data_IF_995603542795
#
_entry.id   IF_995603542795
#
_cell.length_a   1.000
_cell.length_b   1.000
_cell.length_c   1.000
_cell.angle_alpha   90.00
_cell.angle_beta   90.00
_cell.angle_gamma   90.00
#
_symmetry.space_group_name_H-M   'P 1'
#
loop_
_entity.id
_entity.type
_entity.pdbx_description
1 polymer ?
#
# COMPACT_ATOMS: atom_id res chain seq x y z
N UNK A 1 -23.84 -20.52 4.64
CA UNK A 1 -23.08 -19.84 5.28
C UNK A 1 -22.11 -19.29 4.51
N UNK A 2 -22.97 -18.70 3.77
CA UNK A 2 -22.03 -17.26 2.86
C UNK A 2 -22.12 -16.01 3.53
N UNK A 3 -23.47 -15.20 3.69
CA UNK A 3 -23.49 -13.97 4.39
C UNK A 3 -22.72 -13.14 4.87
N UNK A 4 -22.04 -14.25 5.85
CA UNK A 4 -21.30 -13.78 7.33
C UNK A 4 -20.02 -13.75 6.72
N UNK A 5 -19.40 -14.85 6.17
CA UNK A 5 -18.21 -14.29 5.60
C UNK A 5 -18.02 -13.61 3.93
N UNK A 6 -18.91 -13.15 3.75
CA UNK A 6 -18.89 -12.34 2.45
C UNK A 6 -19.07 -11.04 3.10
N UNK A 7 -19.26 -10.80 4.09
CA UNK A 7 -19.35 -9.30 5.03
C UNK A 7 -18.28 -8.95 5.77
N UNK A 8 -18.08 -9.94 6.43
CA UNK A 8 -16.73 -9.70 7.01
C UNK A 8 -15.34 -9.54 5.69
N UNK A 9 -15.80 -10.33 5.09
CA UNK A 9 -14.42 -9.81 4.00
C UNK A 9 -14.27 -8.27 3.29
N UNK A 10 -15.98 -7.95 3.09
CA UNK A 10 -15.90 -6.70 2.56
C UNK A 10 -15.21 -5.46 3.16
N UNK A 11 -15.46 -4.17 2.95
CA UNK A 11 -15.29 -2.94 3.08
C UNK A 11 -16.16 -2.62 4.30
N UNK A 12 -17.38 -2.95 4.22
CA UNK A 12 -18.41 -2.53 5.19
C UNK A 12 -17.91 -3.82 6.52
N UNK A 13 -17.72 -5.06 6.45
CA UNK A 13 -17.00 -5.76 7.65
C UNK A 13 -15.62 -5.20 8.35
N UNK A 14 -14.69 -4.56 7.47
CA UNK A 14 -14.00 -4.13 7.86
C UNK A 14 -13.62 -2.44 8.21
N UNK A 15 -15.38 -2.27 8.48
CA UNK A 15 -15.18 -0.54 9.06
C UNK A 15 -14.72 0.51 8.19
N UNK A 16 -14.39 0.24 6.85
CA UNK A 16 -13.18 1.13 5.98
C UNK A 16 -14.42 2.21 5.46
N UNK A 17 -14.46 3.22 6.24
CA UNK A 17 -15.25 4.04 5.13
C UNK A 17 -14.11 4.77 3.69
N UNK A 18 -14.39 3.77 2.42
CA UNK A 18 -13.82 4.41 1.63
C UNK A 18 -14.49 5.70 0.34
N UNK A 19 -15.88 5.92 1.49
CA UNK A 19 -16.03 7.04 0.50
C UNK A 19 -16.12 8.66 1.50
N UNK A 20 -15.59 8.16 2.77
CA UNK A 20 -15.08 9.86 2.57
C UNK A 20 -14.19 10.40 2.78
N UNK A 21 -13.47 9.95 1.47
CA UNK A 21 -12.70 11.05 1.14
C UNK A 21 -11.48 11.66 2.09
N UNK A 22 -10.98 10.93 3.21
CA UNK A 22 -10.00 11.01 4.05
C UNK A 22 -9.10 10.17 3.49
N UNK A 23 -7.43 11.05 3.20
CA UNK A 23 -7.01 9.67 3.41
C UNK A 23 -6.40 8.62 4.13
N UNK A 24 -6.18 7.80 3.89
CA UNK A 24 -5.42 6.46 4.44
C UNK A 24 -4.46 7.07 5.51
N UNK A 25 -4.45 6.79 6.70
CA UNK A 25 -3.29 6.71 7.61
C UNK A 25 -2.08 5.59 8.01
N UNK A 26 -1.37 5.62 7.18
CA UNK A 26 -0.11 4.37 7.07
C UNK A 26 0.49 4.52 8.81
N UNK A 27 0.40 3.46 9.41
CA UNK A 27 1.39 3.22 10.56
C UNK A 27 2.58 2.27 10.21
N UNK A 28 3.47 2.30 11.28
CA UNK A 28 4.38 1.57 11.14
C UNK A 28 4.12 -0.23 10.99
N UNK A 29 3.39 -0.47 11.61
CA UNK A 29 2.59 -2.06 12.07
C UNK A 29 1.82 -2.34 10.37
N UNK A 30 1.02 -1.11 9.76
CA UNK A 30 0.35 -1.31 8.60
C UNK A 30 1.11 -1.82 7.40
N UNK A 31 0.71 -3.29 6.69
CA UNK A 31 1.07 -4.00 6.21
C UNK A 31 0.87 -3.76 4.62
N UNK A 32 1.86 -3.65 3.65
CA UNK A 32 1.42 -3.15 2.23
C UNK A 32 1.98 -4.31 1.01
N UNK A 33 0.99 -4.35 0.18
CA UNK A 33 1.57 -4.80 -0.72
C UNK A 33 1.54 -4.84 -2.16
N UNK A 34 2.29 -4.79 -3.33
CA UNK A 34 1.52 -4.28 -4.57
C UNK A 34 0.51 -5.18 -5.17
N UNK A 35 -0.72 -4.66 -5.71
CA UNK A 35 -1.58 -5.31 -6.10
C UNK A 35 -1.40 -6.71 -7.32
N UNK A 36 -0.45 -6.08 -8.25
CA UNK A 36 -0.09 -7.31 -9.13
C UNK A 36 1.48 -7.25 -8.97
N UNK A 37 2.36 -7.98 -9.68
CA UNK A 37 3.90 -7.39 -9.70
C UNK A 37 4.38 -7.07 -11.32
N UNK A 38 3.23 -7.63 -12.34
CA UNK A 38 3.66 -7.13 -13.90
C UNK A 38 2.71 -5.97 -14.63
N UNK A 39 1.61 -5.16 -13.38
CA UNK A 39 0.69 -4.38 -14.05
C UNK A 39 1.52 -2.82 -13.76
N UNK A 40 2.84 -2.82 -13.43
CA UNK A 40 3.79 -1.67 -13.50
C UNK A 40 4.99 -2.29 -13.71
N UNK A 41 6.09 -0.59 -13.99
CA UNK A 41 7.36 -0.95 -14.30
C UNK A 41 8.08 -0.05 -13.77
N UNK A 42 8.67 0.12 -12.88
CA UNK A 42 9.76 1.59 -12.83
C UNK A 42 10.87 1.33 -13.88
N UNK A 43 10.97 2.26 -14.78
CA UNK A 43 11.55 2.99 -15.93
C UNK A 43 12.54 4.37 -15.49
N UNK A 44 14.11 4.43 -15.82
CA UNK A 44 14.93 5.85 -15.55
C UNK A 44 14.88 6.32 -16.73
N UNK A 45 15.04 7.59 -17.30
CA UNK A 45 15.04 8.40 -17.88
C UNK A 45 16.56 9.02 -17.85
N UNK A 46 17.08 9.57 -16.89
CA UNK A 46 18.46 9.66 -16.69
C UNK A 46 18.92 9.02 -14.70
N UNK A 47 19.97 9.35 -14.64
CA UNK A 47 20.65 8.49 -13.36
C UNK A 47 19.44 9.39 -12.19
N UNK A 48 18.86 10.67 -12.47
CA UNK A 48 18.38 11.59 -11.52
C UNK A 48 16.86 11.82 -11.51
N UNK A 49 16.38 10.63 -13.08
CA UNK A 49 14.56 10.94 -13.11
C UNK A 49 14.19 9.67 -13.45
N UNK A 50 12.73 8.99 -12.82
CA UNK A 50 12.22 7.79 -13.12
C UNK A 50 10.97 8.03 -13.18
N UNK A 51 10.19 7.14 -13.75
CA UNK A 51 8.44 6.71 -13.37
C UNK A 51 8.07 5.77 -13.47
N UNK A 52 7.29 5.42 -13.34
CA UNK A 52 6.06 4.49 -12.77
C UNK A 52 5.61 4.09 -14.57
N UNK A 53 5.61 3.22 -14.91
CA UNK A 53 4.82 2.94 -15.91
C UNK A 53 3.22 2.05 -15.72
N UNK A 54 1.95 1.99 -15.58
CA UNK A 54 1.44 1.21 -14.97
C UNK A 54 0.31 0.86 -15.76
N UNK A 55 -0.38 -0.44 -15.31
CA UNK A 55 -1.84 -0.33 -16.22
C UNK A 55 -3.02 -0.47 -15.93
N UNK A 56 -3.05 -0.03 -14.41
CA UNK A 56 -4.07 -0.12 -13.62
C UNK A 56 -5.56 0.83 -14.30
N UNK A 57 -5.02 1.78 -15.05
CA UNK A 57 -6.47 2.66 -15.29
C UNK A 57 -6.45 2.62 -16.93
N UNK A 58 -5.96 1.23 -17.34
CA UNK A 58 -6.01 0.77 -18.95
C UNK A 58 -7.60 0.41 -19.18
N UNK A 59 -8.03 1.25 -20.56
CA UNK A 59 -9.29 0.59 -21.03
C UNK A 59 -8.62 -1.44 -21.56
N UNK A 60 -10.30 -1.59 -20.84
CA UNK A 60 -10.39 -3.19 -21.62
C UNK A 60 -10.30 -3.02 -23.27
N UNK A 61 -10.67 -2.00 -23.78
CA UNK A 61 -10.29 -1.84 -25.54
C UNK A 61 -9.09 -1.13 -25.59
N UNK A 62 -8.72 -1.66 -26.86
CA UNK A 62 -7.66 -0.58 -27.19
C UNK A 62 -7.90 0.41 -27.95
N UNK A 63 -7.73 1.67 -27.72
CA UNK A 63 -8.27 2.81 -27.90
C UNK A 63 -7.12 3.45 -28.27
N UNK A 64 -5.55 3.11 -28.47
CA UNK A 64 -4.80 3.85 -28.82
C UNK A 64 -4.13 5.36 -28.00
N UNK A 65 -4.78 5.10 -26.76
CA UNK A 65 -4.36 5.95 -25.95
C UNK A 65 -3.24 5.50 -25.03
N UNK A 66 -2.08 6.88 -24.41
CA UNK A 66 -1.25 6.88 -24.37
C UNK A 66 -1.07 5.82 -22.83
N UNK A 67 0.62 5.22 -23.05
CA UNK A 67 0.79 4.46 -21.39
C UNK A 67 0.24 5.64 -20.40
N UNK A 68 0.11 4.99 -19.51
CA UNK A 68 -0.15 5.58 -18.10
C UNK A 68 1.12 5.79 -17.48
N UNK A 69 1.54 6.80 -16.91
CA UNK A 69 3.12 7.08 -16.22
C UNK A 69 2.55 7.98 -15.15
N UNK A 70 3.68 7.70 -14.22
CA UNK A 70 3.95 8.79 -13.24
C UNK A 70 5.31 9.59 -12.55
N UNK A 71 5.53 10.25 -12.37
CA UNK A 71 6.97 10.26 -11.40
C UNK A 71 7.44 9.99 -10.66
N UNK A 72 8.51 9.16 -10.50
CA UNK A 72 8.64 8.87 -9.33
C UNK A 72 9.61 9.29 -8.35
N UNK A 73 9.63 10.36 -7.88
CA UNK A 73 11.10 11.18 -6.88
C UNK A 73 12.09 9.81 -6.31
N UNK A 74 13.62 9.72 -6.74
CA UNK A 74 14.37 8.83 -6.69
C UNK A 74 14.79 8.30 -5.55
N UNK A 75 14.49 9.25 -4.19
CA UNK A 75 14.42 8.88 -3.16
C UNK A 75 13.55 7.66 -2.53
N UNK A 76 12.02 6.88 -3.33
CA UNK A 76 11.63 6.76 -3.03
C UNK A 76 11.76 5.41 -3.70
N UNK A 77 13.08 5.18 -4.78
CA UNK A 77 13.03 3.85 -5.82
C UNK A 77 13.69 2.96 -4.50
N UNK A 78 14.23 2.81 -3.66
CA UNK A 78 14.63 1.82 -2.73
C UNK A 78 13.39 1.28 -2.50
N UNK A 79 12.57 1.95 -1.55
CA UNK A 79 11.35 0.90 -1.02
C UNK A 79 10.38 0.49 -2.65
N UNK A 80 10.12 0.99 -3.71
CA UNK A 80 9.87 0.65 -4.50
C UNK A 80 10.18 -0.87 -4.91
N UNK A 81 11.19 -1.22 -5.29
CA UNK A 81 12.18 -2.14 -5.26
C UNK A 81 12.28 -3.35 -4.10
N UNK A 82 11.88 -2.51 -2.72
CA UNK A 82 11.43 -3.48 -1.82
C UNK A 82 10.38 -4.11 -2.13
N UNK A 83 9.40 -3.05 -2.16
CA UNK A 83 7.82 -3.85 -2.77
C UNK A 83 7.69 -4.74 -3.91
N UNK A 84 8.44 -4.65 -4.77
CA UNK A 84 8.30 -5.04 -5.67
C UNK A 84 9.67 -6.32 -6.30
N UNK A 85 10.18 -6.44 -4.78
CA UNK A 85 10.71 -7.95 -4.82
C UNK A 85 10.62 -9.09 -3.80
N UNK A 86 9.30 -7.91 -2.85
CA UNK A 86 8.87 -8.99 -1.92
C UNK A 86 7.66 -9.68 -2.48
N UNK A 87 6.95 -8.83 -3.25
CA UNK A 87 5.94 -9.71 -3.87
C UNK A 87 5.62 -10.76 -4.47
N UNK A 88 4.58 -11.55 -4.13
CA UNK A 88 3.41 -11.18 -3.29
C UNK A 88 3.33 -11.34 -1.86
N UNK A 89 4.45 -11.33 -0.98
CA UNK A 89 4.31 -11.27 0.62
C UNK A 89 3.96 -9.75 1.07
N UNK A 90 3.20 -9.73 2.25
CA UNK A 90 2.89 -8.54 2.91
C UNK A 90 3.93 -8.49 3.77
N UNK A 91 4.77 -6.86 2.84
CA UNK A 91 5.86 -6.19 4.25
C UNK A 91 4.82 -5.60 5.00
N UNK A 92 5.49 -5.15 6.27
CA UNK A 92 5.74 -4.10 7.34
C UNK A 92 5.64 -2.67 6.92
N UNK A 93 5.78 -1.54 7.14
CA UNK A 93 6.22 0.04 6.79
C UNK A 93 7.79 -0.19 7.70
N UNK A 94 7.73 -0.58 8.83
CA UNK A 94 8.89 -1.16 9.49
C UNK A 94 10.17 -1.78 9.23
N UNK A 95 10.16 -2.66 8.07
CA UNK A 95 10.69 -3.36 7.22
C UNK A 95 11.03 -2.93 6.07
N UNK A 96 10.32 -1.56 6.02
CA UNK A 96 11.20 -1.23 4.45
C UNK A 96 12.81 -0.36 4.92
N UNK A 97 13.24 0.14 3.60
CA UNK A 97 14.60 0.16 3.26
C UNK A 97 15.45 0.86 4.40
N UNK A 98 16.09 1.14 4.59
CA UNK A 98 16.46 2.00 6.06
C UNK A 98 17.36 3.32 5.33
N UNK A 99 17.45 3.45 4.02
CA UNK A 99 17.39 4.61 3.57
C UNK A 99 16.64 5.71 3.61
N UNK A 100 15.12 5.35 3.68
CA UNK A 100 14.15 5.72 3.47
C UNK A 100 13.65 6.50 4.95
N UNK A 101 13.67 7.74 5.36
CA UNK A 101 12.84 8.21 6.41
C UNK A 101 11.24 7.99 6.39
N UNK A 102 10.30 8.02 7.67
CA UNK A 102 9.11 7.85 7.85
C UNK A 102 8.01 8.80 6.97
N UNK A 103 8.58 10.24 6.90
CA UNK A 103 7.89 10.70 5.79
C UNK A 103 7.90 10.10 4.25
N UNK A 104 9.16 9.82 3.81
CA UNK A 104 9.41 9.36 2.37
C UNK A 104 8.57 7.89 2.31
N UNK A 105 8.69 6.80 3.52
CA UNK A 105 7.53 6.25 3.27
C UNK A 105 5.98 6.11 3.62
N UNK A 106 5.80 7.54 4.07
CA UNK A 106 4.47 7.88 3.93
C UNK A 106 4.04 8.19 2.50
N UNK A 107 4.97 8.57 2.07
CA UNK A 107 4.45 9.59 0.57
C UNK A 107 5.07 8.69 -0.16
N UNK A 108 5.50 7.62 -0.34
CA UNK A 108 5.96 6.87 -1.06
C UNK A 108 3.66 5.40 -1.07
N UNK A 109 3.46 5.24 0.06
CA UNK A 109 2.50 4.56 0.24
C UNK A 109 1.92 5.16 -0.43
N UNK A 110 1.69 6.61 -0.13
CA UNK A 110 0.20 7.41 -0.62
C UNK A 110 0.24 7.37 -2.01
N UNK A 111 1.43 7.81 -2.38
CA UNK A 111 1.43 7.88 -4.13
C UNK A 111 0.83 6.63 -5.11
N UNK A 112 2.01 5.78 -4.34
CA UNK A 112 1.56 3.96 -4.77
C UNK A 112 0.03 3.86 -4.53
N UNK A 113 -1.01 4.38 -3.33
CA UNK A 113 -1.89 3.62 -3.19
C UNK A 113 -3.07 4.56 -4.38
N UNK A 114 -2.97 6.22 -4.27
CA UNK A 114 -3.83 6.89 -5.34
C UNK A 114 -3.39 5.99 -6.71
N UNK A 115 -2.75 5.90 -7.20
CA UNK A 115 -2.46 5.01 -8.21
C UNK A 115 -3.24 3.75 -8.49
N UNK A 116 -3.83 3.12 -7.13
CA UNK A 116 -4.18 1.80 -7.34
C UNK A 116 -3.29 0.63 -7.30
N UNK A 117 -2.07 0.86 -7.28
CA UNK A 117 -0.93 0.05 -7.05
C UNK A 117 -0.40 -0.85 -5.98
N UNK A 118 -1.10 -0.28 -4.46
CA UNK A 118 -0.68 -0.47 -3.65
C UNK A 118 -2.25 -1.75 -2.66
N UNK A 119 -2.13 -2.06 -2.14
CA UNK A 119 -2.73 -3.47 -1.27
C UNK A 119 -2.45 -2.98 0.00
N UNK A 120 -3.67 -2.18 1.25
CA UNK A 120 -3.23 -2.07 2.52
C UNK A 120 -3.94 -3.30 3.78
N UNK A 121 -3.17 -3.66 4.84
CA UNK A 121 -3.92 -4.42 5.15
C UNK A 121 -3.50 -3.68 6.59
N UNK A 122 -4.28 -3.31 7.13
CA UNK A 122 -4.63 -2.46 8.52
C UNK A 122 -4.58 -3.65 9.97
N UNK A 123 -3.39 -3.44 10.69
CA UNK A 123 -3.31 -4.63 11.82
C UNK A 123 -4.00 -3.71 13.12
N UNK A 124 -4.84 -3.80 13.71
CA UNK A 124 -5.39 -3.24 14.84
C UNK A 124 -4.25 -3.05 15.51
N UNK A 125 -4.22 -1.66 15.96
CA UNK A 125 -3.44 -1.39 17.38
C UNK A 125 -3.51 -2.37 18.52
N UNK A 126 -2.63 -2.74 18.71
CA UNK A 126 -2.36 -3.77 20.26
C UNK A 126 -2.61 -2.95 20.89
N UNK A 127 -4.22 -3.87 21.66
CA UNK A 127 -4.76 -3.42 22.36
C UNK A 127 -4.00 -3.62 23.54
N UNK A 128 -3.97 -2.38 24.53
CA UNK A 128 -3.11 -3.14 25.72
C UNK A 128 -3.98 -3.58 26.51
N UNK A 129 -4.09 -4.90 26.59
CA UNK A 129 -5.41 -5.40 27.86
C UNK A 129 -4.81 -5.21 29.02
N UNK A 130 -5.22 -4.20 29.83
CA UNK A 130 -5.07 -3.69 31.32
C UNK A 130 -5.68 -5.36 32.02
N UNK A 131 -4.62 -5.80 31.93
CA UNK A 131 -5.12 -7.17 32.89
C UNK A 131 -4.82 -6.37 34.55
N UNK A 132 -6.10 -6.00 34.49
CA UNK A 132 -6.92 -5.96 36.13
C UNK A 132 -6.32 -7.32 36.93
N UNK A 133 -5.41 -7.30 37.69
CA UNK A 133 -5.13 -7.82 38.59
C UNK A 133 -6.23 -8.01 40.04
N UNK A 134 -6.95 -8.32 40.09
CA UNK A 134 -8.26 -8.59 41.22
C UNK A 134 -6.94 -8.97 42.25
N UNK A 135 -6.92 -8.61 43.23
CA UNK A 135 -6.28 -8.87 44.30
C UNK A 135 -7.66 -9.49 45.01
N UNK A 136 -7.41 -11.20 45.53
CA UNK A 136 -8.45 -11.92 46.12
C UNK A 136 -7.30 -12.04 47.37
N UNK A 137 -7.99 -11.26 48.44
CA UNK A 137 -7.32 -11.43 49.69
C UNK A 137 -9.12 -12.41 50.27
#
# INVERSE_FOLDING_TARGET
>A
MGRLEEKLLSAVGHNEDILSGQDIEFRPSTKVKLIRRHGQRLLFESEDSCYIAHRMANSRLYEGLPEQTFELPIQYVSGFNALSDSYPEWMSLSEMPEEMNAVEVQALCHLLYHHGLLMVQQLPDRIKRKVKRSKHE
#
